data_IF_380619726258
#
_entry.id   IF_380619726258
#
_cell.length_a   1.000
_cell.length_b   1.000
_cell.length_c   1.000
_cell.angle_alpha   90.00
_cell.angle_beta   90.00
_cell.angle_gamma   90.00
#
_symmetry.space_group_name_H-M   'P 1'
#
loop_
_entity.id
_entity.type
_entity.pdbx_description
1 polymer ?
#
# COMPACT_ATOMS: atom_id res chain seq x y z
N UNK A 1 -4.67 -4.83 -27.12
CA UNK A 1 -3.66 -5.19 -26.72
C UNK A 1 -2.38 -6.09 -26.73
N UNK A 2 -1.49 -5.65 -26.31
CA UNK A 2 -0.22 -6.14 -26.69
C UNK A 2 0.19 -8.00 -25.92
N UNK A 3 1.15 -8.41 -26.07
CA UNK A 3 0.85 -9.69 -25.54
C UNK A 3 1.55 -9.56 -24.45
N UNK A 4 2.00 -8.66 -23.67
CA UNK A 4 2.55 -8.11 -22.47
C UNK A 4 1.53 -8.15 -21.31
N UNK A 5 0.13 -7.06 -22.09
CA UNK A 5 -0.65 -6.36 -21.13
C UNK A 5 -1.67 -7.77 -21.20
N UNK A 6 -1.49 -8.45 -21.72
CA UNK A 6 -2.56 -9.62 -21.60
C UNK A 6 -2.00 -11.26 -20.76
N UNK A 7 -0.38 -11.36 -20.95
CA UNK A 7 -0.13 -11.90 -20.08
C UNK A 7 -0.37 -11.21 -18.43
N UNK A 8 0.07 -10.06 -17.94
CA UNK A 8 -0.01 -9.26 -17.18
C UNK A 8 -1.84 -9.36 -16.68
N UNK A 9 -2.56 -8.91 -17.50
CA UNK A 9 -4.51 -9.33 -17.28
C UNK A 9 -4.58 -10.62 -16.48
N UNK A 10 -3.85 -11.79 -17.40
CA UNK A 10 -4.32 -12.85 -16.87
C UNK A 10 -3.77 -13.21 -15.44
N UNK A 11 -2.46 -13.14 -15.07
CA UNK A 11 -1.80 -12.92 -13.66
C UNK A 11 -2.11 -12.45 -12.99
N UNK A 12 -2.91 -10.93 -12.87
CA UNK A 12 -3.96 -10.63 -12.15
C UNK A 12 -4.90 -11.07 -12.18
N UNK A 13 -5.63 -11.27 -12.37
CA UNK A 13 -6.76 -12.56 -12.52
C UNK A 13 -6.84 -13.19 -11.87
N UNK A 14 -5.86 -14.06 -11.81
CA UNK A 14 -5.40 -15.61 -11.27
C UNK A 14 -5.18 -15.35 -9.78
N UNK A 15 -4.62 -14.09 -9.87
CA UNK A 15 -4.03 -13.54 -8.46
C UNK A 15 -5.63 -13.18 -7.55
N UNK A 16 -6.46 -12.52 -8.25
CA UNK A 16 -7.18 -12.33 -7.40
C UNK A 16 -8.27 -13.48 -7.37
N UNK A 17 -8.27 -14.67 -8.12
CA UNK A 17 -9.71 -15.29 -8.35
C UNK A 17 -8.72 -16.41 -7.28
N UNK A 18 -7.77 -16.67 -6.92
CA UNK A 18 -7.30 -17.90 -6.33
C UNK A 18 -6.80 -17.05 -4.99
N UNK A 19 -7.28 -15.65 -4.49
CA UNK A 19 -7.10 -14.94 -3.04
C UNK A 19 -8.19 -14.36 -2.58
N UNK A 20 -9.08 -14.61 -3.24
CA UNK A 20 -10.48 -13.53 -2.92
C UNK A 20 -11.31 -13.78 -1.46
N UNK A 21 -10.98 -14.68 -1.06
CA UNK A 21 -11.54 -15.52 0.58
C UNK A 21 -10.66 -15.14 1.62
N UNK A 22 -9.55 -14.30 1.30
CA UNK A 22 -8.93 -13.04 2.35
C UNK A 22 -8.84 -14.17 3.90
N UNK A 23 -8.33 -15.35 3.72
CA UNK A 23 -8.25 -16.23 4.58
C UNK A 23 -6.99 -16.07 5.49
N UNK A 24 -6.36 -15.21 4.91
CA UNK A 24 -4.77 -15.38 5.28
C UNK A 24 -3.89 -14.14 4.69
N UNK A 25 -2.95 -13.67 5.22
CA UNK A 25 -1.67 -13.05 5.09
C UNK A 25 -1.11 -12.87 3.59
N UNK A 26 -0.86 -14.03 3.00
CA UNK A 26 -0.47 -14.57 2.04
C UNK A 26 -1.62 -14.39 0.95
N UNK A 27 -2.41 -14.10 1.16
CA UNK A 27 -4.16 -14.03 0.21
C UNK A 27 -4.26 -12.54 0.42
N UNK A 28 -4.47 -11.77 1.10
CA UNK A 28 -4.51 -10.51 1.47
C UNK A 28 -3.24 -9.82 0.90
N UNK A 29 -2.15 -9.98 0.82
CA UNK A 29 -1.26 -9.99 -0.05
C UNK A 29 -0.84 -10.18 -1.77
N UNK A 30 -1.62 -10.86 -2.06
CA UNK A 30 -2.01 -11.46 -3.04
C UNK A 30 -2.85 -10.60 -4.13
N UNK A 31 -4.14 -9.79 -3.05
CA UNK A 31 -5.04 -9.40 -3.70
C UNK A 31 -4.60 -8.04 -3.78
N UNK A 32 -3.50 -7.12 -3.09
CA UNK A 32 -2.93 -5.89 -3.29
C UNK A 32 -1.94 -6.05 -4.53
N UNK A 33 -1.47 -7.60 -4.50
CA UNK A 33 -0.36 -7.67 -5.88
C UNK A 33 -1.50 -7.60 -7.15
N UNK A 34 -2.84 -8.43 -7.22
CA UNK A 34 -3.31 -8.32 -7.98
C UNK A 34 -4.19 -7.12 -8.61
N UNK A 35 -4.57 -6.07 -7.44
CA UNK A 35 -4.77 -4.79 -7.46
C UNK A 35 -3.57 -4.13 -8.28
N UNK A 36 -2.75 -3.89 -7.83
CA UNK A 36 -1.57 -2.83 -8.25
C UNK A 36 -1.53 -3.46 -10.01
N UNK A 37 -1.30 -4.62 -10.23
CA UNK A 37 -1.27 -4.64 -11.51
C UNK A 37 -2.49 -4.12 -12.35
N UNK A 38 -3.30 -4.57 -12.11
CA UNK A 38 -4.82 -3.74 -12.68
C UNK A 38 -4.42 -2.12 -12.83
N UNK A 39 -4.19 -1.56 -11.75
CA UNK A 39 -3.54 -0.48 -11.95
C UNK A 39 -2.37 0.43 -13.24
N UNK A 40 -1.24 -0.75 -12.81
CA UNK A 40 -0.17 -0.59 -13.84
C UNK A 40 -0.73 -0.92 -15.29
N UNK A 41 -1.60 -1.32 -15.61
CA UNK A 41 -2.51 -1.82 -16.59
C UNK A 41 -3.35 -0.78 -17.20
N UNK A 42 -4.01 0.03 -16.35
CA UNK A 42 -4.66 1.17 -16.56
C UNK A 42 -4.07 2.18 -17.22
N UNK A 43 -2.77 2.32 -16.36
CA UNK A 43 -1.51 3.45 -16.47
C UNK A 43 -0.68 3.36 -17.84
N UNK A 44 -0.25 2.09 -18.34
CA UNK A 44 0.03 1.65 -19.64
C UNK A 44 -0.93 1.75 -21.11
N UNK A 45 -2.17 1.58 -20.76
CA UNK A 45 -2.86 1.79 -21.85
C UNK A 45 -3.67 3.68 -22.35
N UNK A 46 -2.73 3.51 -23.39
CA UNK A 46 -2.73 4.98 -24.38
C UNK A 46 -3.42 5.37 -24.80
N UNK A 47 -4.53 4.53 -25.22
CA UNK A 47 -5.92 4.52 -25.67
C UNK A 47 -7.02 4.71 -25.53
N UNK A 48 -7.97 5.19 -24.61
CA UNK A 48 -9.00 5.14 -23.48
C UNK A 48 -10.21 4.60 -24.38
N UNK A 49 -9.96 4.10 -25.06
CA UNK A 49 -11.46 2.89 -26.00
C UNK A 49 -10.91 1.92 -25.97
N UNK A 50 -10.51 1.22 -25.24
CA UNK A 50 -10.29 -0.71 -25.08
C UNK A 50 -10.79 -0.89 -24.68
N UNK A 51 -11.46 -2.17 -24.94
CA UNK A 51 -12.46 -3.16 -24.40
C UNK A 51 -12.32 -3.51 -23.15
N UNK A 52 -11.20 -3.46 -22.86
CA UNK A 52 -10.48 -3.92 -21.45
C UNK A 52 -10.30 -2.80 -19.91
N UNK A 53 -10.57 -1.48 -20.69
CA UNK A 53 -10.45 -0.76 -19.44
C UNK A 53 -11.70 -0.83 -18.50
N UNK A 54 -12.53 -1.31 -19.16
CA UNK A 54 -14.65 -1.74 -17.40
C UNK A 54 -14.37 -2.62 -17.05
N UNK A 55 -13.32 -3.86 -17.68
CA UNK A 55 -12.91 -5.16 -16.94
C UNK A 55 -11.89 -4.85 -15.99
N UNK A 56 -10.17 -3.85 -16.42
CA UNK A 56 -9.57 -3.59 -15.56
C UNK A 56 -10.37 -2.59 -14.63
N UNK A 57 -11.04 -2.17 -14.72
CA UNK A 57 -11.63 -1.07 -13.59
C UNK A 57 -13.12 -2.44 -12.50
N UNK A 58 -13.72 -2.80 -12.97
CA UNK A 58 -14.26 -3.97 -12.54
C UNK A 58 -13.26 -5.03 -11.69
N UNK A 59 -12.23 -5.13 -11.96
CA UNK A 59 -11.46 -6.32 -10.91
C UNK A 59 -10.75 -5.15 -10.10
N UNK A 60 -10.92 -4.18 -10.46
CA UNK A 60 -10.03 -3.28 -9.18
C UNK A 60 -11.15 -2.26 -8.32
N UNK A 61 -12.40 -2.67 -8.89
CA UNK A 61 -13.61 -2.12 -7.91
C UNK A 61 -13.71 -3.71 -6.53
N UNK A 62 -13.51 -4.86 -7.56
CA UNK A 62 -13.86 -6.23 -6.22
C UNK A 62 -12.76 -6.44 -5.70
N UNK A 63 -11.37 -5.87 -5.93
CA UNK A 63 -10.17 -5.75 -4.98
C UNK A 63 -10.54 -5.14 -3.70
N UNK A 64 -11.27 -3.21 -4.20
CA UNK A 64 -11.40 -2.44 -3.58
C UNK A 64 -12.24 -3.10 -2.25
N UNK A 65 -13.79 -3.63 -2.81
CA UNK A 65 -14.83 -4.14 -2.08
C UNK A 65 -13.94 -5.25 -1.35
N UNK A 66 -13.62 -6.30 -1.40
CA UNK A 66 -13.06 -7.78 -0.74
C UNK A 66 -11.97 -6.97 1.20
N UNK A 67 -11.49 -5.37 0.10
CA UNK A 67 -10.35 -4.85 1.05
C UNK A 67 -11.20 -3.72 1.89
N UNK A 68 -12.89 -4.32 1.58
CA UNK A 68 -13.23 -3.15 2.60
C UNK A 68 -13.19 -1.70 2.74
N UNK A 69 -12.87 -1.42 1.62
CA UNK A 69 -12.95 0.19 0.52
C UNK A 69 -14.02 0.51 0.79
N UNK A 70 -15.67 0.79 1.16
CA UNK A 70 -16.74 0.63 0.14
C UNK A 70 -16.96 1.70 -1.05
N UNK A 71 -16.40 2.79 -0.30
CA UNK A 71 -16.67 4.08 -1.17
C UNK A 71 -15.78 4.04 -2.53
N UNK A 72 -14.60 3.37 -2.60
CA UNK A 72 -13.95 3.20 -3.25
C UNK A 72 -14.28 2.07 -4.70
N UNK A 73 -14.85 1.29 -3.66
CA UNK A 73 -15.20 -0.02 -4.80
C UNK A 73 -16.28 0.72 -5.23
N UNK A 74 -17.53 1.00 -4.75
CA UNK A 74 -18.00 2.13 -5.67
C UNK A 74 -18.20 2.65 -6.65
N UNK A 75 -17.22 3.63 -6.35
CA UNK A 75 -16.82 4.70 -7.49
C UNK A 75 -15.90 3.71 -8.44
N UNK A 76 -14.77 3.30 -8.34
CA UNK A 76 -14.78 1.84 -9.46
C UNK A 76 -15.50 1.06 -10.51
N UNK A 77 -16.58 0.64 -9.76
CA UNK A 77 -17.39 0.01 -10.33
C UNK A 77 -18.46 0.40 -11.02
N UNK A 78 -19.16 1.98 -10.53
CA UNK A 78 -19.74 3.03 -11.28
C UNK A 78 -18.84 3.67 -12.73
N UNK A 79 -17.37 2.91 -12.50
CA UNK A 79 -16.93 3.73 -13.23
C UNK A 79 -16.57 2.62 -14.72
N UNK A 80 -16.09 1.38 -14.42
CA UNK A 80 -16.08 0.25 -14.97
C UNK A 80 -17.94 0.41 -16.18
N UNK A 81 -18.59 0.25 -15.58
CA UNK A 81 -19.84 0.24 -16.43
C UNK A 81 -20.42 1.41 -17.24
N UNK A 82 -19.70 2.56 -16.56
CA UNK A 82 -19.47 4.08 -18.05
C UNK A 82 -18.70 3.52 -18.65
N UNK A 83 -17.62 3.24 -18.92
CA UNK A 83 -16.62 2.59 -20.00
C UNK A 83 -17.40 1.61 -20.73
N UNK A 84 -18.05 0.99 -20.07
CA UNK A 84 -18.26 -0.88 -20.56
C UNK A 84 -19.43 -0.08 -21.75
N UNK A 85 -20.46 0.54 -21.19
CA UNK A 85 -21.52 1.44 -22.07
C UNK A 85 -21.07 2.32 -23.35
N UNK A 86 -20.18 3.00 -23.19
CA UNK A 86 -19.42 3.94 -24.15
C UNK A 86 -18.46 3.12 -24.60
N UNK A 87 -18.09 1.52 -24.57
CA UNK A 87 -17.14 0.59 -25.17
C UNK A 87 -18.27 0.14 -26.30
N UNK A 88 -19.62 0.13 -25.67
CA UNK A 88 -20.67 -0.55 -26.30
C UNK A 88 -20.99 0.04 -27.44
N UNK A 89 -21.33 1.30 -27.11
CA UNK A 89 -22.11 2.45 -28.46
C UNK A 89 -21.10 2.83 -29.05
N UNK A 90 -19.68 2.69 -28.65
CA UNK A 90 -18.79 2.64 -30.16
C UNK A 90 -18.40 1.72 -30.79
N UNK A 91 -19.03 0.40 -30.56
CA UNK A 91 -19.02 -0.69 -31.17
C UNK A 91 -19.50 -0.74 -32.44
N UNK A 92 -18.84 -1.55 -33.43
CA UNK A 92 -19.53 -1.51 -34.64
C UNK A 92 -20.35 -3.28 -34.92
N UNK A 93 -20.03 -3.76 -33.84
CA UNK A 93 -20.73 -4.92 -34.17
C UNK A 93 -21.41 -4.85 -32.71
N UNK A 94 -23.04 -5.90 -32.94
CA UNK A 94 -23.55 -6.28 -31.47
C UNK A 94 -23.02 -7.39 -31.62
N UNK A 95 -21.90 -6.94 -30.10
CA UNK A 95 -21.20 -8.04 -29.84
C UNK A 95 -21.98 -8.49 -28.01
N UNK A 96 -21.87 -9.49 -27.81
CA UNK A 96 -22.18 -10.44 -26.41
C UNK A 96 -21.87 -9.12 -25.13
N UNK A 97 -22.80 -8.42 -24.54
CA UNK A 97 -23.29 -7.45 -23.58
C UNK A 97 -22.01 -7.72 -22.67
N UNK A 98 -21.85 -9.10 -22.42
CA UNK A 98 -21.05 -9.55 -21.01
C UNK A 98 -19.77 -9.10 -21.43
N UNK A 99 -19.26 -9.08 -22.83
CA UNK A 99 -17.65 -8.91 -23.51
C UNK A 99 -17.54 -7.00 -22.78
N UNK A 100 -18.25 -6.76 -22.47
CA UNK A 100 -18.49 -5.27 -22.26
C UNK A 100 -18.43 -4.14 -20.52
N UNK A 101 -20.11 -5.70 -20.33
CA UNK A 101 -20.67 -4.96 -18.55
C UNK A 101 -20.19 -6.37 -18.19
N UNK A 102 -19.73 -5.97 -17.48
CA UNK A 102 -19.57 -7.55 -15.91
C UNK A 102 -20.95 -7.65 -15.23
N UNK A 103 -21.59 -8.26 -15.14
CA UNK A 103 -22.53 -8.63 -14.26
C UNK A 103 -22.26 -8.79 -12.50
N UNK A 104 -21.07 -8.75 -12.21
CA UNK A 104 -20.59 -9.09 -10.86
C UNK A 104 -20.31 -7.65 -10.38
N UNK A 105 -20.00 -6.45 -11.59
CA UNK A 105 -20.16 -5.27 -10.89
C UNK A 105 -21.55 -4.61 -10.72
N UNK A 106 -22.41 -5.60 -11.82
CA UNK A 106 -23.50 -4.58 -11.03
C UNK A 106 -24.06 -4.92 -10.15
N UNK A 107 -23.95 -6.68 -9.84
CA UNK A 107 -24.36 -6.76 -8.36
C UNK A 107 -23.61 -6.39 -7.10
N UNK A 108 -22.59 -6.11 -7.37
CA UNK A 108 -21.64 -5.25 -6.59
C UNK A 108 -22.02 -4.19 -6.02
N UNK A 109 -22.66 -3.16 -7.25
CA UNK A 109 -23.00 -1.56 -6.81
C UNK A 109 -24.22 -1.76 -6.59
N UNK A 110 -25.04 -2.87 -6.38
CA UNK A 110 -26.27 -2.67 -6.03
C UNK A 110 -26.19 -3.25 -4.42
N UNK A 111 -24.93 -3.98 -3.65
CA UNK A 111 -25.02 -4.73 -2.37
C UNK A 111 -24.37 -3.43 -1.97
N UNK A 112 -23.43 -2.38 -2.27
CA UNK A 112 -23.35 -1.67 -1.53
C UNK A 112 -23.98 -0.41 -1.36
N UNK A 113 -24.75 -0.26 -2.50
CA UNK A 113 -25.80 0.65 -2.47
C UNK A 113 -27.08 0.71 -1.23
N UNK A 114 -27.12 -1.03 -0.97
CA UNK A 114 -27.83 -1.59 0.29
C UNK A 114 -27.36 -1.62 1.25
N UNK A 115 -26.06 -2.20 1.50
CA UNK A 115 -25.65 -2.48 2.88
C UNK A 115 -24.50 -1.94 3.04
N UNK A 116 -24.23 -0.91 2.59
CA UNK A 116 -22.57 0.22 2.72
C UNK A 116 -23.33 1.40 2.23
N UNK A 117 -24.46 2.22 1.95
CA UNK A 117 -24.46 3.44 1.93
C UNK A 117 -24.01 4.35 2.57
N UNK A 118 -23.59 4.26 3.52
CA UNK A 118 -23.25 5.35 4.83
C UNK A 118 -22.01 5.60 4.54
N UNK A 119 -21.51 4.30 4.03
CA UNK A 119 -19.76 4.60 3.94
C UNK A 119 -19.41 4.99 2.70
N UNK A 120 -20.29 5.30 1.58
CA UNK A 120 -20.05 6.26 0.29
C UNK A 120 -20.39 7.49 0.50
N UNK A 121 -19.83 8.40 -0.24
CA UNK A 121 -19.97 9.63 -0.33
C UNK A 121 -20.87 10.06 -1.92
N UNK A 122 -22.09 9.90 -2.15
CA UNK A 122 -22.62 9.91 -3.39
C UNK A 122 -22.67 11.07 -4.05
N UNK A 123 -22.49 12.57 -3.72
CA UNK A 123 -22.19 13.33 -3.66
C UNK A 123 -21.25 14.20 -5.33
N UNK A 124 -20.04 12.99 -4.74
CA UNK A 124 -18.31 13.15 -5.05
C UNK A 124 -17.93 12.80 -6.65
N UNK A 125 -18.48 11.90 -6.83
CA UNK A 125 -18.52 11.33 -8.32
C UNK A 125 -17.40 10.66 -8.38
N UNK A 126 -16.76 9.96 -9.39
CA UNK A 126 -15.53 9.32 -9.59
C UNK A 126 -14.46 10.26 -9.98
N UNK A 127 -13.13 10.04 -8.93
CA UNK A 127 -12.39 10.99 -8.82
C UNK A 127 -10.83 10.00 -9.75
N UNK A 128 -10.24 10.90 -10.72
CA UNK A 128 -8.95 10.15 -10.84
C UNK A 128 -7.91 9.83 -9.89
N UNK A 129 -7.42 8.37 -9.79
CA UNK A 129 -6.67 8.43 -8.84
C UNK A 129 -7.17 7.51 -7.64
N UNK A 130 -8.34 6.82 -7.42
CA UNK A 130 -9.44 6.48 -6.91
C UNK A 130 -8.99 5.01 -6.75
N UNK A 131 -8.18 4.38 -7.89
CA UNK A 131 -7.88 2.87 -7.93
C UNK A 131 -7.18 2.68 -7.04
N UNK A 132 -6.17 3.77 -6.36
CA UNK A 132 -5.33 3.16 -5.23
C UNK A 132 -5.68 2.94 -3.88
N UNK A 133 -5.08 2.15 -3.82
CA UNK A 133 -5.52 1.49 -1.83
C UNK A 133 -5.19 1.66 -0.92
N UNK A 134 -3.88 2.55 -1.44
CA UNK A 134 -3.72 3.80 0.38
C UNK A 134 -3.86 5.31 -0.58
N UNK A 135 -4.04 6.20 0.31
CA UNK A 135 -3.94 7.46 -0.12
C UNK A 135 -2.56 7.55 0.29
N UNK A 136 -2.29 7.03 -1.00
CA UNK A 136 -0.25 6.88 -0.95
C UNK A 136 0.15 8.41 -0.84
N UNK A 137 -1.14 9.72 -1.79
CA UNK A 137 -0.78 10.89 -2.22
C UNK A 137 0.41 11.90 -1.27
N UNK A 138 0.38 11.34 -0.09
CA UNK A 138 0.62 11.90 1.24
C UNK A 138 2.62 11.11 1.36
N UNK A 139 1.98 10.25 1.10
CA UNK A 139 3.46 9.12 1.03
C UNK A 139 4.49 9.55 0.10
N UNK A 140 3.81 9.68 -1.30
CA UNK A 140 4.13 10.34 -2.32
C UNK A 140 4.91 11.96 -2.24
N UNK A 141 4.09 12.34 -1.88
CA UNK A 141 4.73 13.76 -1.43
C UNK A 141 5.90 13.89 -1.04
N UNK A 142 5.53 12.98 0.43
CA UNK A 142 6.94 13.24 1.22
C UNK A 142 8.11 12.26 0.99
N UNK A 143 7.69 10.99 0.15
CA UNK A 143 8.88 10.53 -0.66
C UNK A 143 9.53 11.48 -1.58
N UNK A 144 8.78 12.40 -2.25
CA UNK A 144 8.98 13.40 -3.29
C UNK A 144 10.09 14.20 -2.57
N UNK A 145 9.61 15.13 -1.37
CA UNK A 145 10.75 15.62 -1.01
C UNK A 145 11.67 15.20 -0.45
N UNK A 146 11.86 13.82 0.12
CA UNK A 146 13.06 13.17 -0.10
C UNK A 146 14.02 13.38 -1.12
N UNK A 147 13.10 12.54 -2.23
CA UNK A 147 14.20 12.58 -3.99
C UNK A 147 14.77 13.92 -4.15
N UNK A 148 13.66 14.84 -4.22
CA UNK A 148 14.42 16.56 -4.51
C UNK A 148 15.52 17.19 -3.56
N UNK A 149 15.60 16.85 -2.13
CA UNK A 149 16.34 16.91 -1.16
C UNK A 149 17.52 16.92 -1.75
N UNK A 150 18.28 15.99 -2.59
CA UNK A 150 19.64 15.21 -3.17
C UNK A 150 20.26 14.70 -1.85
N UNK A 151 19.45 14.65 -1.03
CA UNK A 151 20.77 14.34 0.27
C UNK A 151 21.33 12.71 -0.21
N UNK A 152 21.86 12.33 -0.63
CA UNK A 152 22.43 10.69 -0.05
C UNK A 152 22.81 10.17 1.51
N UNK A 153 22.35 11.38 2.28
CA UNK A 153 23.07 11.68 3.61
C UNK A 153 22.19 10.91 4.97
N UNK A 154 21.92 10.32 5.72
CA UNK A 154 21.40 9.80 6.53
C UNK A 154 20.77 11.56 7.14
N UNK A 155 20.07 12.18 7.07
CA UNK A 155 19.36 13.59 7.33
C UNK A 155 18.58 13.51 8.33
N UNK A 156 18.27 14.40 9.12
CA UNK A 156 16.83 14.67 10.33
C UNK A 156 16.01 14.63 9.32
N UNK A 157 15.46 15.52 7.74
CA UNK A 157 14.58 15.14 7.11
C UNK A 157 14.21 13.73 6.86
N UNK A 158 15.15 13.26 6.72
CA UNK A 158 15.07 11.68 5.95
C UNK A 158 14.23 10.74 6.69
N UNK A 159 15.14 10.83 8.01
CA UNK A 159 14.56 10.03 9.50
C UNK A 159 13.20 10.35 9.40
N UNK A 160 12.75 11.23 9.70
CA UNK A 160 11.19 12.20 10.22
C UNK A 160 10.59 11.55 9.40
N UNK A 161 10.94 11.78 7.78
CA UNK A 161 9.88 11.55 7.04
C UNK A 161 9.67 9.55 7.01
N UNK A 162 10.71 8.94 7.10
CA UNK A 162 10.88 7.91 7.15
C UNK A 162 9.63 7.04 8.39
N UNK A 163 10.09 8.06 9.52
CA UNK A 163 8.84 7.24 10.16
C UNK A 163 7.47 7.85 9.85
N UNK A 164 7.05 9.35 9.37
CA UNK A 164 5.79 9.62 9.16
C UNK A 164 5.10 8.40 8.47
N UNK A 165 5.87 7.88 7.31
CA UNK A 165 5.20 6.92 6.13
C UNK A 165 4.71 5.98 6.69
N UNK A 166 5.81 5.44 7.99
CA UNK A 166 5.57 4.17 8.35
C UNK A 166 4.28 4.05 9.22
N UNK A 167 4.21 5.40 10.39
CA UNK A 167 2.95 5.85 11.01
C UNK A 167 1.72 5.66 10.33
N UNK A 168 2.17 6.09 9.10
CA UNK A 168 0.76 6.21 7.79
C UNK A 168 0.74 4.71 7.53
N UNK A 169 1.70 3.77 7.13
CA UNK A 169 1.41 2.13 6.97
C UNK A 169 0.25 1.85 8.28
N UNK A 170 0.91 2.15 9.15
CA UNK A 170 0.48 1.36 10.40
C UNK A 170 -1.43 1.64 10.71
N UNK A 171 -1.07 3.28 10.38
CA UNK A 171 -2.76 3.52 10.70
C UNK A 171 -3.52 3.36 9.60
N UNK A 172 -3.09 2.97 8.27
CA UNK A 172 -4.18 2.63 7.50
C UNK A 172 -4.43 0.61 7.45
N UNK A 173 -3.27 0.19 7.90
CA UNK A 173 -3.48 -1.31 8.14
C UNK A 173 -4.62 -1.53 9.37
N UNK A 174 -4.33 -0.73 10.42
CA UNK A 174 -5.36 -0.93 11.37
C UNK A 174 -6.87 -0.51 10.77
N UNK A 175 -7.07 0.47 10.50
CA UNK A 175 -8.25 0.60 9.92
C UNK A 175 -8.78 -0.19 8.92
N UNK A 176 -7.94 -1.05 8.30
CA UNK A 176 -8.17 -2.08 7.12
C UNK A 176 -9.03 -2.92 7.65
N UNK A 177 -7.47 -3.78 9.08
CA UNK A 177 -7.70 -5.13 9.65
C UNK A 177 -8.92 -4.96 10.35
N UNK A 178 -9.58 -3.37 11.55
CA UNK A 178 -10.38 -3.36 12.15
C UNK A 178 -11.81 -3.58 11.48
N UNK A 179 -11.85 -2.94 10.22
CA UNK A 179 -13.08 -3.01 9.75
C UNK A 179 -13.25 -4.47 9.31
N UNK A 180 -12.69 -5.47 8.84
CA UNK A 180 -12.56 -6.85 8.99
C UNK A 180 -13.07 -7.29 10.23
N UNK A 181 -12.89 -6.37 11.37
CA UNK A 181 -13.25 -7.25 12.78
C UNK A 181 -11.64 -8.14 12.68
N UNK A 182 -10.72 -8.09 12.55
CA UNK A 182 -9.83 -9.17 12.50
C UNK A 182 -8.63 -8.54 13.18
N UNK A 183 -9.00 -7.80 14.95
CA UNK A 183 -8.21 -7.08 16.00
C UNK A 183 -6.70 -7.83 16.10
N UNK A 184 -6.52 -9.18 15.61
CA UNK A 184 -5.51 -9.32 16.15
C UNK A 184 -4.47 -9.49 15.04
N UNK A 185 -4.74 -9.81 13.42
CA UNK A 185 -3.73 -9.18 12.43
C UNK A 185 -3.85 -7.93 12.41
N UNK A 186 -4.48 -7.18 12.74
CA UNK A 186 -4.04 -5.54 13.24
C UNK A 186 -2.93 -5.27 14.06
N UNK A 187 -2.94 -6.04 15.22
CA UNK A 187 -1.75 -5.90 16.48
C UNK A 187 -0.64 -6.47 15.94
N UNK A 188 -0.95 -7.46 15.11
CA UNK A 188 0.74 -8.33 14.47
C UNK A 188 0.69 -7.16 13.82
N UNK A 189 0.41 -6.85 13.01
CA UNK A 189 0.93 -5.90 11.45
C UNK A 189 1.26 -4.56 12.44
N UNK A 190 0.87 -4.47 13.28
CA UNK A 190 1.33 -2.62 14.23
C UNK A 190 2.57 -3.35 14.93
N UNK A 191 2.71 -4.13 15.43
CA UNK A 191 4.07 -5.01 16.03
C UNK A 191 5.00 -5.05 15.04
N UNK A 192 4.92 -5.61 13.83
CA UNK A 192 5.76 -5.61 13.29
C UNK A 192 5.95 -4.18 12.62
N UNK A 193 5.89 -2.84 12.60
CA UNK A 193 5.56 -1.83 11.77
C UNK A 193 6.67 -1.08 12.67
N UNK A 194 6.58 -1.37 14.30
CA UNK A 194 6.90 -0.82 15.20
C UNK A 194 8.37 -1.59 15.18
N UNK A 195 9.10 -2.43 14.75
CA UNK A 195 10.26 -3.19 14.72
C UNK A 195 10.44 -2.44 14.02
N UNK A 196 9.65 -1.81 12.79
CA UNK A 196 11.38 -0.45 11.62
C UNK A 196 10.95 0.82 11.75
N UNK A 197 10.32 0.98 13.52
CA UNK A 197 10.55 2.35 13.51
C UNK A 197 11.36 2.51 14.88
N UNK A 198 11.58 1.26 15.53
CA UNK A 198 12.59 1.55 16.87
C UNK A 198 13.94 1.76 16.26
N UNK A 199 14.65 1.21 15.34
CA UNK A 199 15.84 1.72 14.59
C UNK A 199 15.44 3.32 13.72
N UNK A 200 14.79 4.04 13.68
CA UNK A 200 14.93 5.20 13.31
C UNK A 200 14.42 6.10 14.33
N UNK A 201 13.96 5.77 15.50
CA UNK A 201 13.78 6.38 16.89
C UNK A 201 15.31 6.54 17.56
N UNK A 202 16.20 5.13 17.55
CA UNK A 202 17.29 5.68 18.18
C UNK A 202 18.69 6.08 17.00
N UNK A 203 18.06 6.16 15.90
CA UNK A 203 18.91 7.18 14.85
C UNK A 203 18.81 8.38 15.08
N UNK A 204 17.45 8.81 15.16
CA UNK A 204 16.97 10.15 15.94
C UNK A 204 18.12 11.14 16.77
N UNK A 205 17.79 10.15 17.80
CA UNK A 205 18.56 10.26 19.42
C UNK A 205 20.40 10.05 19.20
N UNK A 206 20.17 8.81 18.50
CA UNK A 206 22.19 9.18 18.33
C UNK A 206 22.86 9.95 17.59
N UNK A 207 22.49 10.23 16.46
CA UNK A 207 22.50 11.71 15.84
C UNK A 207 22.42 12.76 16.23
N UNK A 208 22.02 13.07 16.92
CA UNK A 208 21.39 14.22 18.52
C UNK A 208 20.61 15.25 17.51
N UNK A 209 20.11 14.47 16.38
CA UNK A 209 18.62 15.47 16.01
C UNK A 209 17.45 15.83 17.02
N UNK A 210 17.13 14.92 18.52
CA UNK A 210 16.33 15.37 19.32
C UNK A 210 15.96 13.82 20.15
N UNK A 211 15.24 13.40 20.67
CA UNK A 211 14.98 12.59 21.52
C UNK A 211 13.77 11.32 21.12
N UNK A 212 13.59 10.17 21.07
CA UNK A 212 12.99 9.41 21.06
C UNK A 212 11.29 9.44 21.30
N UNK A 213 10.98 10.79 22.34
CA UNK A 213 9.91 11.24 23.08
C UNK A 213 9.39 12.19 22.10
N UNK A 214 10.24 12.64 20.87
CA UNK A 214 9.15 13.67 19.82
C UNK A 214 8.25 12.78 18.96
N UNK A 215 8.38 11.26 19.05
CA UNK A 215 7.59 10.46 18.16
C UNK A 215 6.69 9.79 19.10
N UNK A 216 7.29 9.95 20.34
CA UNK A 216 6.49 8.77 21.63
C UNK A 216 5.61 9.20 22.09
N UNK A 217 4.44 9.01 22.40
CA UNK A 217 3.22 9.50 22.90
C UNK A 217 3.64 9.53 25.00
N UNK A 218 3.05 9.97 25.45
CA UNK A 218 2.75 9.88 27.09
C UNK A 218 1.78 8.89 27.10
N UNK A 219 2.64 6.96 27.46
CA UNK A 219 1.96 5.93 28.00
C UNK A 219 2.12 5.09 26.79
N UNK A 220 2.99 4.95 25.96
CA UNK A 220 3.68 4.37 24.38
C UNK A 220 4.68 3.54 25.54
N UNK A 221 4.79 2.14 25.51
CA UNK A 221 5.28 1.19 25.85
C UNK A 221 7.33 1.39 25.49
N UNK A 222 8.06 2.34 26.58
CA UNK A 222 9.24 1.73 25.92
C UNK A 222 9.98 0.46 26.09
N UNK A 223 9.48 -0.22 25.97
CA UNK A 223 9.93 -1.54 26.38
C UNK A 223 10.40 -2.17 24.56
N UNK A 224 9.93 -1.82 23.28
CA UNK A 224 10.10 -2.26 22.18
C UNK A 224 11.21 -1.72 21.93
N UNK A 225 11.62 -0.35 22.38
CA UNK A 225 12.82 0.81 22.23
C UNK A 225 13.98 0.51 23.26
N UNK A 226 13.62 -0.54 24.30
CA UNK A 226 14.45 -0.67 25.16
C UNK A 226 15.17 -1.96 24.67
N UNK A 227 14.28 -2.97 24.20
CA UNK A 227 14.66 -3.99 23.39
C UNK A 227 15.45 -4.16 22.29
N UNK A 228 15.46 -2.84 21.37
CA UNK A 228 15.93 -2.96 20.34
C UNK A 228 17.58 -2.48 20.77
N UNK A 229 17.21 -1.62 21.92
CA UNK A 229 18.74 -1.03 22.53
C UNK A 229 19.62 -1.96 22.85
N UNK A 230 19.01 -2.61 23.66
CA UNK A 230 20.27 -4.37 23.79
C UNK A 230 20.58 -4.99 23.33
N UNK A 231 20.27 -5.07 22.23
CA UNK A 231 20.67 -6.32 20.55
C UNK A 231 20.75 -5.04 19.14
N UNK A 232 21.17 -3.77 19.52
CA UNK A 232 20.85 -2.93 18.18
C UNK A 232 21.55 -3.46 16.86
N UNK A 233 22.76 -3.92 17.37
CA UNK A 233 23.55 -5.02 15.64
C UNK A 233 22.99 -5.61 15.41
N UNK A 234 22.49 -6.75 16.12
CA UNK A 234 21.77 -8.40 16.09
C UNK A 234 19.97 -7.60 15.06
N UNK A 235 19.65 -7.00 15.49
CA UNK A 235 18.08 -6.41 15.11
C UNK A 235 18.21 -5.81 13.88
N UNK A 236 18.89 -4.55 13.56
CA UNK A 236 19.29 -3.90 12.69
C UNK A 236 19.89 -5.35 11.29
N UNK A 237 20.89 -5.86 11.78
CA UNK A 237 21.12 -6.99 11.09
C UNK A 237 19.81 -7.98 10.21
N UNK A 238 19.21 -8.22 11.02
CA UNK A 238 17.39 -9.05 10.80
C UNK A 238 16.85 -8.38 10.02
N UNK A 239 16.87 -7.02 10.27
CA UNK A 239 16.08 -6.26 9.62
C UNK A 239 16.40 -6.01 8.33
N UNK A 240 17.43 -5.59 7.75
CA UNK A 240 18.31 -5.40 6.53
C UNK A 240 17.89 -7.07 6.00
N UNK A 241 18.28 -7.32 5.92
CA UNK A 241 17.99 -9.13 5.69
C UNK A 241 16.74 -9.52 5.09
N UNK A 242 15.73 -8.66 6.09
CA UNK A 242 14.60 -9.44 5.84
C UNK A 242 14.24 -7.95 4.78
N UNK A 243 14.40 -6.96 4.75
CA UNK A 243 14.48 -5.71 3.44
C UNK A 243 15.00 -5.63 2.04
N UNK A 244 16.03 -7.14 2.40
CA UNK A 244 16.87 -7.95 0.99
C UNK A 244 16.47 -8.69 0.41
N UNK A 245 15.86 -9.49 1.43
CA UNK A 245 14.74 -10.66 0.91
C UNK A 245 13.10 -10.80 0.40
N UNK A 246 12.72 -10.31 1.17
CA UNK A 246 11.43 -10.20 1.54
C UNK A 246 10.51 -8.84 2.03
N UNK A 247 10.71 -7.36 1.61
CA UNK A 247 10.43 -6.70 2.13
C UNK A 247 9.18 -6.69 2.42
N UNK A 248 8.79 -6.21 4.07
CA UNK A 248 7.10 -5.96 3.77
C UNK A 248 6.65 -5.06 3.09
N UNK A 249 6.77 -3.77 2.70
CA UNK A 249 6.80 -2.79 2.31
C UNK A 249 6.16 -2.89 0.51
N UNK A 250 7.03 -4.15 0.30
CA UNK A 250 6.82 -4.26 -1.23
C UNK A 250 5.22 -3.73 -1.80
N UNK A 251 4.52 -4.59 -1.22
CA UNK A 251 2.90 -4.41 -1.69
C UNK A 251 2.34 -2.38 -1.42
N UNK A 252 3.16 -1.88 -1.24
CA UNK A 252 2.25 -0.62 -0.16
C UNK A 252 3.28 0.75 -0.97
N UNK A 253 4.58 0.30 -1.48
CA UNK A 253 5.88 1.43 -1.68
C UNK A 253 5.46 0.85 -3.49
N UNK A 254 5.52 2.52 -4.14
CA UNK A 254 6.21 2.13 -5.32
C UNK A 254 7.73 2.41 -5.75
N UNK A 255 8.14 2.02 -6.43
CA UNK A 255 9.84 1.99 -6.93
C UNK A 255 10.83 1.49 -5.79
N UNK A 256 10.22 0.67 -4.37
CA UNK A 256 11.43 0.31 -3.55
C UNK A 256 11.87 1.51 -2.91
N UNK A 257 10.92 2.61 -2.64
CA UNK A 257 11.64 4.27 -1.77
C UNK A 257 11.88 3.91 -0.26
N UNK A 258 10.63 3.33 0.55
CA UNK A 258 10.69 3.05 1.85
C UNK A 258 12.08 1.69 2.24
N UNK A 259 11.02 0.75 1.09
CA UNK A 259 12.83 0.14 1.23
C UNK A 259 13.81 0.63 1.33
N UNK A 260 14.65 0.65 0.41
CA UNK A 260 15.86 1.71 0.07
C UNK A 260 16.17 2.56 1.15
N UNK A 261 14.92 3.14 1.83
CA UNK A 261 15.64 4.51 2.79
C UNK A 261 15.77 3.70 4.08
N UNK A 262 15.32 2.51 4.34
CA UNK A 262 15.44 1.91 5.54
C UNK A 262 16.49 1.08 5.59
N UNK A 263 16.62 0.74 4.13
CA UNK A 263 18.97 0.02 4.19
C UNK A 263 19.49 0.93 4.25
N UNK A 264 19.43 2.19 3.75
CA UNK A 264 20.37 3.10 3.52
C UNK A 264 20.76 3.57 5.03
N UNK A 265 19.83 3.51 6.34
CA UNK A 265 20.24 4.35 7.25
C UNK A 265 20.13 3.21 8.15
N UNK A 266 19.81 1.85 8.40
CA UNK A 266 20.19 1.07 8.70
C UNK A 266 21.72 0.21 8.47
N UNK A 267 22.17 0.43 7.52
CA UNK A 267 23.32 -0.17 7.18
C UNK A 267 24.38 1.19 7.93
N UNK A 268 23.93 2.25 7.37
CA UNK A 268 24.88 3.27 7.85
C UNK A 268 25.11 3.60 9.71
N UNK A 269 23.51 3.13 10.22
CA UNK A 269 23.98 2.89 11.60
C UNK A 269 24.88 1.88 12.32
N UNK A 270 24.74 0.25 11.68
CA UNK A 270 25.50 -0.20 11.87
C UNK A 270 26.80 -0.46 11.71
N UNK A 271 27.52 0.64 10.55
CA UNK A 271 28.80 0.77 10.27
C UNK A 271 29.15 1.85 11.17
N UNK A 272 28.02 3.22 11.82
CA UNK A 272 28.86 3.83 12.60
C UNK A 272 28.85 3.82 14.21
N UNK A 273 27.63 2.58 14.58
CA UNK A 273 28.44 1.72 15.86
C UNK A 273 29.40 0.63 15.97
N UNK A 274 29.53 0.19 14.89
CA UNK A 274 31.12 -0.63 14.59
C UNK A 274 32.15 -0.06 14.80
N UNK A 275 32.03 0.87 14.06
CA UNK A 275 33.11 1.99 14.18
C UNK A 275 33.71 3.09 15.71
N UNK A 276 32.74 2.96 16.17
CA UNK A 276 32.41 3.21 17.61
C UNK A 276 32.07 5.09 17.54
N UNK A 277 31.71 5.21 16.42
CA UNK A 277 31.48 6.86 15.99
C UNK A 277 29.63 7.28 16.33
N UNK A 278 29.39 6.14 16.84
CA UNK A 278 28.20 6.49 17.82
C UNK A 278 27.96 4.98 18.99
N UNK A 279 27.28 5.10 19.93
CA UNK A 279 27.26 4.08 21.22
C UNK A 279 25.79 4.41 21.42
N UNK A 280 25.63 2.89 21.92
CA UNK A 280 24.56 2.94 22.84
C UNK A 280 24.92 2.46 23.99
N UNK A 281 23.92 3.30 24.90
CA UNK A 281 24.69 3.93 26.44
C UNK A 281 23.52 2.75 27.32
#
# INVERSE_FOLDING_TARGET
MTPQQEHNMEVAVQLFNNNCDLQNLEQVGNILLALKKFIDINKSSSDRTDVILPRVFSFIALCNYKMDNQDRAYWCAKKSVELGEAAMENSVFVSDVNLYLDQQVFALIKELEQNHADEIDFERGYQEGEENIFDDSKIQSLLRQVRDSGSNTLSKENIKILIEVLNKFHENASKFFEAQGDGLQAFQYGQMIEMFKMPLYCAWQLYKYGWHTDFMKEGDSLFPYMMFESKAIEMLTDLIKLLETESPFTLLERNGAVTKGLLQIYRQMIADLKSGKIEIK
#
